data_IF_027021280161
#
_entry.id   IF_027021280161
#
_cell.length_a   1.000
_cell.length_b   1.000
_cell.length_c   1.000
_cell.angle_alpha   90.00
_cell.angle_beta   90.00
_cell.angle_gamma   90.00
#
_symmetry.space_group_name_H-M   'P 1'
#
loop_
_entity.id
_entity.type
_entity.pdbx_description
1 polymer ?
#
# COMPACT_ATOMS: atom_id res chain seq x y z
N UNK A 1 7.60 -17.83 5.69
CA UNK A 1 7.55 -16.50 6.51
C UNK A 1 5.74 -16.58 6.57
N UNK A 2 4.89 -15.99 7.70
CA UNK A 2 3.68 -15.82 8.11
C UNK A 2 3.38 -14.21 8.41
N UNK A 3 2.34 -14.01 8.11
CA UNK A 3 2.01 -12.56 8.47
C UNK A 3 1.81 -12.67 9.79
N UNK A 4 2.71 -11.39 10.87
CA UNK A 4 2.60 -11.66 12.27
C UNK A 4 1.77 -10.25 13.00
N UNK A 5 1.45 -8.94 12.12
CA UNK A 5 0.90 -7.59 12.33
C UNK A 5 1.06 -7.33 10.76
N UNK A 6 -0.35 -6.53 11.54
CA UNK A 6 -1.01 -5.40 9.90
C UNK A 6 -1.73 -4.41 10.21
N UNK A 7 -0.85 -3.16 9.94
CA UNK A 7 -1.04 -2.13 10.00
C UNK A 7 -1.66 -0.83 8.99
N UNK A 8 -2.65 -0.27 8.79
CA UNK A 8 -3.45 0.19 8.01
C UNK A 8 -3.38 1.44 8.21
N UNK A 9 -3.31 3.06 7.94
CA UNK A 9 -3.50 3.87 8.40
C UNK A 9 -4.41 5.16 7.53
N UNK A 10 -4.93 6.10 7.60
CA UNK A 10 -5.92 6.98 6.75
C UNK A 10 -4.92 7.95 6.34
N UNK A 11 -5.27 7.58 5.00
CA UNK A 11 -3.95 8.82 4.02
C UNK A 11 -4.73 9.91 4.04
N UNK A 12 -6.25 9.55 4.02
CA UNK A 12 -7.16 11.08 3.26
C UNK A 12 -6.67 12.34 4.17
N UNK A 13 -7.20 13.57 3.73
CA UNK A 13 -6.90 14.92 3.93
C UNK A 13 -7.75 15.02 5.14
N UNK A 14 -7.87 15.32 6.05
CA UNK A 14 -8.58 15.21 7.21
C UNK A 14 -7.87 15.07 9.00
N UNK A 15 -9.35 15.71 9.43
CA UNK A 15 -9.16 15.43 11.10
C UNK A 15 -8.62 13.96 11.42
N UNK A 16 -8.55 12.80 10.61
CA UNK A 16 -8.04 11.74 11.16
C UNK A 16 -6.60 11.00 9.99
N UNK A 17 -6.12 12.05 9.26
CA UNK A 17 -4.91 11.89 9.00
C UNK A 17 -3.77 11.39 9.85
N UNK A 18 -3.26 10.25 9.04
CA UNK A 18 -2.34 9.48 9.45
C UNK A 18 -2.81 8.92 11.15
N UNK A 19 -3.78 8.86 11.41
CA UNK A 19 -4.38 7.61 12.07
C UNK A 19 -5.03 6.46 11.90
N UNK A 20 -3.85 5.41 12.75
CA UNK A 20 -4.61 4.05 12.56
C UNK A 20 -5.96 3.53 12.92
N UNK A 21 -6.15 3.18 11.86
CA UNK A 21 -7.95 2.30 12.03
C UNK A 21 -7.67 0.70 11.83
N UNK A 22 -6.74 0.11 11.54
CA UNK A 22 -6.25 -1.09 11.34
C UNK A 22 -4.83 -1.51 12.20
N UNK A 23 -4.89 -2.07 13.03
CA UNK A 23 -3.73 -2.41 14.20
C UNK A 23 -4.13 -3.66 14.38
N UNK A 24 -4.07 -4.81 13.96
CA UNK A 24 -4.58 -6.54 13.98
C UNK A 24 -2.93 -7.13 14.06
N UNK A 25 -2.65 -8.03 15.05
CA UNK A 25 -1.95 -8.73 15.38
C UNK A 25 -2.71 -10.03 14.82
N UNK A 26 -1.45 -10.92 14.36
CA UNK A 26 -2.21 -12.32 14.14
C UNK A 26 -2.21 -12.97 14.50
N UNK A 27 -3.53 -13.96 15.17
CA UNK A 27 -3.50 -15.03 16.14
C UNK A 27 -2.76 -16.10 15.55
N UNK A 28 -1.63 -16.92 15.66
CA UNK A 28 -1.13 -17.88 15.29
C UNK A 28 -1.38 -19.67 16.55
N UNK A 29 -1.54 -20.83 15.93
CA UNK A 29 -1.19 -21.59 16.75
C UNK A 29 -0.27 -22.42 16.82
N UNK A 30 0.49 -22.34 15.62
CA UNK A 30 1.92 -22.93 15.13
C UNK A 30 2.92 -22.41 15.99
N UNK A 31 4.41 -23.07 16.09
CA UNK A 31 5.28 -23.06 16.74
C UNK A 31 5.74 -21.99 16.17
N UNK A 32 6.17 -21.02 16.44
CA UNK A 32 7.36 -19.68 15.73
C UNK A 32 8.05 -20.11 16.13
N UNK A 33 8.97 -20.39 14.85
CA UNK A 33 10.74 -20.98 14.88
C UNK A 33 11.68 -19.32 15.42
N UNK A 34 10.97 -18.29 14.37
CA UNK A 34 11.72 -17.24 14.57
C UNK A 34 10.80 -15.90 14.62
N UNK A 35 11.06 -14.93 15.48
CA UNK A 35 10.13 -13.76 15.92
C UNK A 35 10.76 -12.81 14.48
N UNK A 36 11.93 -12.48 14.40
CA UNK A 36 12.62 -11.60 13.67
C UNK A 36 12.46 -10.38 14.28
N UNK A 37 12.24 -10.14 15.98
CA UNK A 37 12.00 -9.17 16.47
C UNK A 37 12.50 -7.83 16.04
N UNK A 38 14.30 -7.80 15.55
CA UNK A 38 14.19 -6.54 15.33
C UNK A 38 14.11 -6.10 14.09
N UNK A 39 13.42 -6.79 13.27
CA UNK A 39 12.80 -6.01 11.74
C UNK A 39 11.09 -6.59 12.39
N UNK A 40 10.69 -6.85 13.18
CA UNK A 40 9.13 -7.28 12.90
C UNK A 40 8.52 -6.37 13.98
N UNK A 41 9.48 -5.73 15.22
CA UNK A 41 9.08 -5.52 16.75
C UNK A 41 8.18 -6.79 17.10
N UNK A 42 8.03 -7.78 17.10
CA UNK A 42 7.00 -8.63 17.43
C UNK A 42 8.09 -9.56 18.55
N UNK A 43 7.00 -9.37 19.94
CA UNK A 43 7.70 -9.95 21.16
C UNK A 43 7.26 -11.69 21.47
N UNK A 44 8.01 -12.26 21.61
CA UNK A 44 7.53 -13.94 22.12
C UNK A 44 6.22 -13.44 23.13
N UNK A 45 5.18 -13.85 22.64
CA UNK A 45 3.43 -13.80 23.44
C UNK A 45 2.86 -12.66 22.80
N UNK A 46 3.31 -12.47 22.23
CA UNK A 46 2.38 -10.96 21.50
C UNK A 46 1.30 -11.85 19.98
N UNK A 47 1.60 -12.74 19.81
CA UNK A 47 0.94 -13.98 18.55
C UNK A 47 -0.51 -14.95 19.63
N UNK A 48 0.42 -15.04 20.87
CA UNK A 48 -0.70 -15.88 21.54
C UNK A 48 -1.76 -15.16 22.12
N UNK A 49 -3.15 -15.68 22.09
CA UNK A 49 -4.26 -15.50 22.29
C UNK A 49 -4.72 -15.53 24.05
N UNK A 50 -3.95 -16.17 24.82
CA UNK A 50 -3.89 -16.50 26.09
C UNK A 50 -2.81 -15.41 26.88
N UNK A 51 -2.18 -14.71 26.32
CA UNK A 51 -0.88 -13.84 26.91
C UNK A 51 -0.78 -12.48 26.30
N UNK A 52 -1.33 -12.12 24.89
CA UNK A 52 -1.07 -10.93 24.61
C UNK A 52 -1.72 -9.77 25.23
N UNK A 53 -1.56 -8.63 24.88
CA UNK A 53 -2.01 -7.47 25.13
C UNK A 53 -2.26 -6.36 24.11
N UNK A 54 -2.28 -6.78 22.82
CA UNK A 54 -2.61 -6.80 21.32
C UNK A 54 -4.17 -7.02 21.25
N UNK A 55 -4.79 -6.65 19.76
CA UNK A 55 -5.56 -6.85 19.00
C UNK A 55 -5.77 -8.02 18.40
N UNK A 56 -5.67 -9.41 19.06
CA UNK A 56 -5.65 -10.74 18.00
C UNK A 56 -5.97 -10.78 17.13
N UNK A 57 -6.59 -11.31 15.75
CA UNK A 57 -7.36 -11.59 14.67
C UNK A 57 -6.94 -13.20 14.07
N UNK A 58 -7.79 -13.62 13.51
CA UNK A 58 -6.91 -14.51 12.83
C UNK A 58 -7.09 -14.27 11.62
N UNK A 59 -6.13 -14.71 10.79
CA UNK A 59 -5.36 -14.35 9.56
C UNK A 59 -6.76 -14.10 8.68
N UNK A 60 -7.63 -14.88 8.54
CA UNK A 60 -8.64 -14.77 7.37
C UNK A 60 -9.52 -13.31 7.73
N UNK A 61 -9.64 -12.98 9.21
CA UNK A 61 -10.08 -11.72 9.00
C UNK A 61 -9.56 -10.81 8.75
N UNK A 62 -8.37 -10.60 9.12
CA UNK A 62 -7.34 -9.40 8.44
C UNK A 62 -7.16 -9.41 6.78
N UNK A 63 -7.45 -10.42 6.08
CA UNK A 63 -7.31 -10.87 5.04
C UNK A 63 -8.69 -10.39 4.03
N UNK A 64 -9.68 -10.32 5.00
CA UNK A 64 -11.13 -9.92 4.59
C UNK A 64 -11.20 -8.36 4.51
N UNK A 65 -10.99 -7.77 5.47
CA UNK A 65 -10.29 -6.56 6.34
C UNK A 65 -9.74 -5.55 4.83
N UNK A 66 -8.66 -6.46 4.45
CA UNK A 66 -7.66 -5.43 3.25
C UNK A 66 -8.25 -6.27 2.09
N UNK A 67 -9.25 -7.11 2.14
CA UNK A 67 -9.58 -7.30 0.40
C UNK A 67 -10.81 -6.60 0.53
N UNK A 68 -11.97 -5.86 1.55
CA UNK A 68 -12.64 -5.21 1.17
C UNK A 68 -12.21 -3.95 1.15
N UNK A 69 -10.95 -3.30 1.09
CA UNK A 69 -10.01 -1.96 0.93
C UNK A 69 -9.76 -2.48 -0.66
N UNK A 70 -9.22 -3.43 -1.19
CA UNK A 70 -9.17 -3.72 -2.45
C UNK A 70 -9.86 -3.22 -3.42
N UNK A 71 -11.20 -4.11 -3.15
CA UNK A 71 -12.58 -4.09 -3.64
C UNK A 71 -12.79 -2.82 -3.65
N UNK A 72 -13.08 -1.78 -2.82
CA UNK A 72 -13.61 -0.52 -3.09
C UNK A 72 -12.84 0.55 -3.62
N UNK A 73 -11.62 -0.04 -4.39
CA UNK A 73 -11.01 0.71 -4.91
C UNK A 73 -9.98 1.90 -4.11
N UNK A 74 -9.45 1.37 -2.71
CA UNK A 74 -8.81 2.13 -2.03
C UNK A 74 -7.24 2.21 -2.93
N UNK A 75 -6.69 3.21 -2.45
CA UNK A 75 -4.91 3.56 -3.26
C UNK A 75 -4.31 2.95 -1.95
N UNK A 76 -2.72 1.51 -1.80
CA UNK A 76 -2.57 1.70 -1.15
C UNK A 76 -0.90 2.46 -1.10
N UNK A 77 -0.64 2.87 -0.30
CA UNK A 77 0.70 3.79 0.22
C UNK A 77 1.61 3.11 0.64
N UNK A 78 2.62 2.71 0.42
CA UNK A 78 4.15 2.01 1.26
C UNK A 78 4.90 1.81 0.60
N UNK A 79 5.86 1.50 1.32
CA UNK A 79 7.57 0.84 0.99
C UNK A 79 7.65 -0.53 0.92
N UNK A 80 7.98 -0.88 -0.19
CA UNK A 80 8.12 -2.10 -0.48
C UNK A 80 7.02 -3.39 -0.54
N UNK A 81 5.56 -2.96 -0.92
CA UNK A 81 4.40 -3.28 -0.72
C UNK A 81 4.40 -4.73 -1.75
N UNK A 82 4.81 -5.08 -2.22
CA UNK A 82 5.18 -6.10 -3.91
C UNK A 82 5.63 -7.31 -2.49
N UNK A 83 6.52 -7.00 -1.70
CA UNK A 83 6.45 -8.11 -0.63
C UNK A 83 5.57 -8.34 0.21
N UNK A 84 5.24 -7.40 1.02
CA UNK A 84 3.78 -7.32 1.73
C UNK A 84 2.71 -8.27 1.19
N UNK A 85 2.41 -7.53 0.11
CA UNK A 85 1.15 -8.46 -0.86
C UNK A 85 1.52 -10.11 -0.91
N UNK A 86 2.21 -10.14 -1.41
CA UNK A 86 2.99 -11.49 -1.39
C UNK A 86 2.62 -12.52 -0.40
N UNK A 87 2.86 -11.79 0.86
CA UNK A 87 2.77 -12.32 2.23
C UNK A 87 1.61 -12.56 2.58
N UNK A 88 0.97 -11.88 2.55
CA UNK A 88 -0.62 -11.57 2.79
C UNK A 88 -1.36 -12.14 1.78
N UNK A 89 -0.83 -12.62 0.54
CA UNK A 89 -1.39 -13.88 -0.59
C UNK A 89 -2.71 -12.73 -1.06
N UNK A 90 -2.84 -11.64 -1.08
CA UNK A 90 -3.78 -10.67 -1.69
C UNK A 90 -2.78 -10.03 -3.16
N UNK A 91 -4.34 -10.32 -4.07
CA UNK A 91 -3.32 -9.56 -5.98
C UNK A 91 -4.48 -7.84 -5.20
N UNK A 92 -3.24 -7.12 -5.56
CA UNK A 92 -3.42 -5.60 -5.32
C UNK A 92 -3.28 -4.94 -6.86
N UNK A 93 -4.58 -4.64 -8.12
CA UNK A 93 -4.03 -4.28 -8.81
C UNK A 93 -3.19 -3.09 -8.90
N UNK A 94 -2.12 -2.80 -9.97
CA UNK A 94 -0.89 -1.96 -9.95
C UNK A 94 -1.31 -0.35 -10.08
N UNK A 95 -2.75 0.45 -10.38
CA UNK A 95 -3.07 1.11 -10.39
C UNK A 95 -3.55 2.01 -8.59
N UNK A 96 -3.87 0.73 -8.42
CA UNK A 96 -4.22 0.53 -6.51
C UNK A 96 -3.06 1.12 -5.49
N UNK A 97 -1.44 0.72 -6.52
CA UNK A 97 -0.88 0.94 -5.83
C UNK A 97 0.44 2.29 -5.85
N UNK A 98 0.47 2.71 -4.48
CA UNK A 98 1.98 3.50 -4.74
C UNK A 98 3.09 3.37 -4.13
N UNK A 99 4.21 2.69 -4.25
CA UNK A 99 5.00 2.33 -3.33
C UNK A 99 6.31 2.97 -3.53
N UNK A 100 6.69 3.63 -2.43
CA UNK A 100 7.70 4.76 -2.62
C UNK A 100 9.08 4.24 -3.11
N UNK A 101 9.13 2.95 -2.83
CA UNK A 101 10.26 2.10 -3.08
C UNK A 101 10.87 2.48 -4.59
N UNK A 102 9.61 2.23 -5.13
CA UNK A 102 9.16 2.02 -7.25
C UNK A 102 9.41 3.63 -7.66
N UNK A 103 9.03 4.52 -6.97
CA UNK A 103 8.92 5.69 -6.85
C UNK A 103 10.36 6.46 -7.24
N UNK A 104 11.20 6.50 -5.84
CA UNK A 104 12.26 6.61 -5.75
C UNK A 104 13.25 5.67 -5.94
N UNK A 105 13.17 5.27 -7.22
CA UNK A 105 14.38 3.89 -7.99
C UNK A 105 13.98 4.48 -9.07
N UNK A 106 15.64 4.63 -9.73
CA UNK A 106 16.31 4.93 -10.70
C UNK A 106 16.32 3.81 -11.81
N UNK A 107 15.71 3.64 -12.57
CA UNK A 107 15.70 2.30 -13.47
C UNK A 107 16.85 1.50 -13.78
N UNK A 108 17.59 2.70 -13.97
CA UNK A 108 19.02 2.43 -15.03
C UNK A 108 20.10 2.36 -13.89
N UNK A 109 19.82 2.09 -12.43
CA UNK A 109 20.43 1.81 -11.31
C UNK A 109 20.09 0.41 -11.07
N UNK A 110 20.88 -0.12 -9.90
CA UNK A 110 20.59 -1.75 -9.62
C UNK A 110 20.00 -1.28 -8.14
N UNK A 111 20.24 -0.55 -7.32
CA UNK A 111 19.96 -0.13 -5.82
C UNK A 111 18.25 0.42 -5.55
N UNK A 112 17.73 -0.31 -5.11
CA UNK A 112 16.71 0.28 -4.39
C UNK A 112 16.95 0.92 -2.98
N UNK A 113 16.32 2.41 -2.65
CA UNK A 113 16.47 2.46 -1.37
C UNK A 113 15.46 2.24 -0.43
N UNK A 114 16.22 2.09 0.82
CA UNK A 114 15.51 1.89 2.18
C UNK A 114 14.86 2.76 2.15
N UNK A 115 13.94 2.80 3.43
CA UNK A 115 12.77 3.65 3.58
C UNK A 115 13.55 4.65 5.04
N UNK A 116 14.31 3.93 5.56
CA UNK A 116 15.05 4.75 6.84
C UNK A 116 16.26 5.81 6.07
N UNK A 117 16.74 5.10 4.58
CA UNK A 117 17.24 6.96 4.16
C UNK A 117 16.92 7.53 3.50
N UNK A 118 15.06 7.03 2.85
CA UNK A 118 14.68 8.07 2.05
C UNK A 118 14.32 9.41 3.40
N UNK A 119 13.95 8.69 4.35
CA UNK A 119 13.14 9.90 5.68
C UNK A 119 14.15 10.71 6.35
N UNK A 120 15.69 9.91 6.67
CA UNK A 120 16.71 10.80 7.21
C UNK A 120 16.80 11.85 6.26
N UNK A 121 17.04 11.92 5.14
CA UNK A 121 17.35 12.33 4.14
C UNK A 121 16.22 13.32 3.19
N UNK A 122 14.89 13.22 3.49
CA UNK A 122 13.68 14.26 2.97
C UNK A 122 13.06 14.62 4.02
N UNK A 123 12.68 14.13 5.31
CA UNK A 123 12.16 14.47 6.38
C UNK A 123 12.78 14.75 7.30
N UNK A 124 14.34 14.57 7.52
CA UNK A 124 15.25 15.16 8.39
C UNK A 124 14.68 14.07 9.65
N UNK A 125 14.18 12.85 9.29
CA UNK A 125 14.02 12.06 10.74
C UNK A 125 14.84 10.88 11.37
N UNK A 126 15.23 10.58 11.79
CA UNK A 126 15.58 9.03 12.12
C UNK A 126 14.62 7.96 12.88
N UNK A 127 14.21 6.62 12.03
CA UNK A 127 12.88 5.52 12.13
C UNK A 127 14.29 4.39 12.90
N UNK A 128 13.54 3.44 13.20
CA UNK A 128 13.86 2.02 13.11
C UNK A 128 15.17 2.18 13.96
N UNK A 129 15.07 2.64 14.80
CA UNK A 129 16.47 3.16 15.84
C UNK A 129 17.12 2.09 17.02
N UNK A 130 15.71 1.32 17.21
CA UNK A 130 16.24 0.32 17.86
C UNK A 130 14.72 -1.29 17.49
N UNK A 131 13.44 -1.27 17.45
CA UNK A 131 12.75 -2.13 16.69
C UNK A 131 12.08 -1.53 15.82
N UNK A 132 11.58 -2.06 15.13
CA UNK A 132 10.38 -1.53 13.78
C UNK A 132 9.09 -1.64 14.44
N UNK A 133 8.61 -0.45 13.66
CA UNK A 133 7.11 -0.14 14.33
C UNK A 133 6.47 -0.35 13.15
N UNK A 134 5.58 -0.89 12.60
CA UNK A 134 4.46 -0.91 10.90
C UNK A 134 3.73 -0.02 11.34
N UNK A 135 3.06 1.01 12.37
CA UNK A 135 2.54 2.12 11.97
C UNK A 135 3.12 2.99 12.06
N UNK A 136 4.35 3.27 12.59
CA UNK A 136 5.58 4.10 12.31
C UNK A 136 6.14 4.23 10.66
N UNK A 137 6.55 3.35 10.20
CA UNK A 137 6.38 3.08 9.22
C UNK A 137 5.52 3.64 7.69
N UNK A 138 4.19 2.74 8.30
CA UNK A 138 2.92 2.96 7.34
C UNK A 138 3.12 4.84 7.04
N UNK A 139 3.28 5.44 8.91
CA UNK A 139 2.78 7.18 8.67
C UNK A 139 4.03 7.71 8.02
N UNK A 140 5.36 7.06 7.86
CA UNK A 140 6.70 7.60 7.56
C UNK A 140 6.56 7.58 5.73
N UNK A 141 6.22 6.09 5.17
CA UNK A 141 6.06 6.12 3.54
C UNK A 141 5.03 7.44 3.37
N UNK A 142 3.82 7.19 4.37
CA UNK A 142 2.38 8.22 3.84
C UNK A 142 3.09 9.36 3.60
N UNK A 143 3.74 9.97 4.68
CA UNK A 143 4.73 11.40 4.54
C UNK A 143 5.36 11.44 3.53
N UNK A 144 6.21 10.42 3.08
CA UNK A 144 7.54 10.24 1.79
C UNK A 144 6.79 10.34 0.64
N UNK A 145 5.63 9.71 0.58
CA UNK A 145 4.78 9.95 -0.73
C UNK A 145 4.07 11.15 -0.67
N UNK A 146 3.70 12.08 0.05
CA UNK A 146 2.99 13.22 0.16
C UNK A 146 4.85 14.49 -0.10
N UNK A 147 5.49 14.13 0.11
CA UNK A 147 6.79 15.23 -0.51
C UNK A 147 7.37 14.54 -1.66
N UNK A 148 6.93 13.83 -1.80
CA UNK A 148 6.90 13.26 -3.54
C UNK A 148 6.26 14.07 -4.08
N UNK A 149 4.76 14.06 -3.83
CA UNK A 149 3.81 14.84 -5.03
C UNK A 149 4.39 16.48 -4.70
N UNK A 150 4.46 16.98 -3.11
CA UNK A 150 5.41 18.96 -3.42
C UNK A 150 6.52 18.64 -4.07
N UNK A 151 7.62 17.55 -4.49
CA UNK A 151 8.35 18.10 -4.90
C UNK A 151 8.04 17.39 -6.70
N UNK A 152 6.89 16.75 -7.28
CA UNK A 152 7.32 16.92 -8.37
C UNK A 152 6.20 18.00 -9.06
N UNK A 153 5.39 18.55 -7.72
CA UNK A 153 4.56 19.86 -8.33
C UNK A 153 5.42 21.01 -8.96
N UNK A 154 6.62 21.23 -7.86
CA UNK A 154 8.17 22.06 -7.84
C UNK A 154 8.87 21.34 -9.07
N UNK A 155 8.13 20.51 -9.71
CA UNK A 155 9.57 20.04 -10.74
C UNK A 155 10.88 19.57 -10.56
N UNK A 156 11.11 19.43 -9.33
CA UNK A 156 12.16 19.93 -8.38
C UNK A 156 12.59 17.57 -8.36
N UNK A 157 11.66 17.08 -8.31
CA UNK A 157 11.70 15.63 -8.11
C UNK A 157 13.16 15.11 -8.88
N UNK A 158 13.26 15.25 -9.70
CA UNK A 158 14.05 14.68 -10.59
C UNK A 158 15.75 15.03 -10.34
N UNK A 159 16.32 16.53 -9.88
CA UNK A 159 17.24 16.73 -9.03
C UNK A 159 17.28 16.45 -7.49
N UNK A 160 16.41 16.38 -6.42
CA UNK A 160 16.37 15.64 -5.81
C UNK A 160 16.77 14.00 -5.77
N UNK A 161 16.37 13.49 -6.55
CA UNK A 161 16.27 11.78 -6.92
C UNK A 161 17.90 11.90 -6.97
N UNK A 162 18.56 12.16 -8.20
CA UNK A 162 19.88 12.38 -8.33
C UNK A 162 20.87 12.90 -6.99
N UNK A 163 20.44 13.82 -6.20
CA UNK A 163 21.09 14.09 -5.31
C UNK A 163 20.66 12.90 -3.87
N UNK A 164 19.83 12.51 -3.71
CA UNK A 164 19.63 11.51 -2.97
C UNK A 164 20.78 10.03 -3.03
N UNK A 165 20.74 9.85 -4.82
CA UNK A 165 21.74 8.86 -4.64
C UNK A 165 23.35 9.21 -5.09
N UNK A 166 23.55 10.67 -4.78
CA UNK A 166 24.50 11.17 -5.42
C UNK A 166 25.47 11.30 -3.52
N UNK A 167 24.57 11.38 -2.37
CA UNK A 167 24.16 11.08 -0.89
C UNK A 167 24.99 9.79 0.03
N UNK A 168 23.75 8.78 -1.14
CA UNK A 168 23.37 7.60 -0.46
C UNK A 168 25.08 6.91 -1.28
N UNK A 169 25.84 7.19 -1.99
CA UNK A 169 27.07 6.95 -2.55
C UNK A 169 28.27 7.70 -1.40
N UNK A 170 27.87 8.84 -1.32
CA UNK A 170 28.73 9.26 -0.32
C UNK A 170 29.18 9.11 0.80
N UNK A 171 27.60 8.28 1.71
CA UNK A 171 27.12 7.95 2.65
C UNK A 171 27.60 6.08 2.95
N UNK A 172 27.75 5.90 1.87
CA UNK A 172 27.22 4.24 1.69
C UNK A 172 25.83 3.85 2.23
N UNK A 173 25.16 4.97 1.93
CA UNK A 173 23.41 4.27 2.16
C UNK A 173 23.08 3.83 3.55
N UNK A 174 24.01 4.58 4.97
CA UNK A 174 24.25 4.40 5.83
C UNK A 174 23.82 5.88 6.44
N UNK A 175 22.62 5.77 6.52
CA UNK A 175 22.01 7.15 7.76
C UNK A 175 23.23 7.54 8.64
N UNK A 176 23.65 8.69 9.19
CA UNK A 176 24.38 9.22 10.31
C UNK A 176 23.49 9.80 11.37
N UNK A 177 22.91 9.28 12.20
CA UNK A 177 21.75 9.73 12.78
C UNK A 177 22.28 11.05 14.02
N UNK A 178 21.23 12.03 13.79
CA UNK A 178 21.37 13.43 13.97
C UNK A 178 22.08 13.99 13.20
N UNK A 179 22.69 14.16 12.52
CA UNK A 179 22.97 14.93 11.25
C UNK A 179 22.28 14.33 10.04
N UNK A 180 21.96 16.01 9.45
CA UNK A 180 20.93 15.36 8.38
C UNK A 180 21.64 16.33 7.09
N UNK A 181 21.36 16.09 5.73
CA UNK A 181 21.66 16.90 4.61
C UNK A 181 21.13 17.81 4.55
N UNK A 182 21.67 19.14 3.99
CA UNK A 182 21.47 20.49 3.94
C UNK A 182 19.91 20.60 3.20
N UNK A 183 18.43 21.14 3.93
CA UNK A 183 17.12 20.88 2.74
C UNK A 183 17.74 21.57 1.81
N UNK A 184 16.85 20.98 0.94
CA UNK A 184 16.50 21.39 -0.84
C UNK A 184 15.71 22.46 -0.86
N UNK A 185 15.62 23.27 -1.71
CA UNK A 185 16.63 23.71 -2.35
C UNK A 185 18.23 23.78 -1.75
N UNK A 186 19.07 23.23 -2.54
CA UNK A 186 21.09 23.81 -1.93
C UNK A 186 21.28 25.11 -2.97
N UNK A 187 22.18 25.60 -1.71
CA UNK A 187 22.53 26.83 -2.80
C UNK A 187 23.92 25.79 -3.74
N UNK A 188 23.49 26.31 -5.01
CA UNK A 188 24.76 25.63 -5.82
C UNK A 188 24.59 24.17 -6.94
N UNK A 189 23.34 24.45 -6.46
CA UNK A 189 23.01 23.11 -7.56
C UNK A 189 22.85 23.34 -8.78
N UNK A 190 23.07 23.31 -10.14
CA UNK A 190 22.71 23.79 -11.43
C UNK A 190 21.45 23.53 -11.46
N UNK A 191 20.78 24.51 -11.66
CA UNK A 191 19.81 24.80 -12.76
C UNK A 191 19.70 24.13 -13.73
N UNK A 192 19.39 23.09 -14.36
CA UNK A 192 19.05 22.64 -15.50
C UNK A 192 18.13 23.41 -15.86
N UNK A 193 18.61 24.83 -15.84
CA UNK A 193 17.56 25.74 -16.89
C UNK A 193 16.82 25.74 -18.12
N UNK A 194 15.59 25.68 -18.06
CA UNK A 194 15.06 25.60 -19.75
C UNK A 194 15.71 26.43 -20.56
N UNK A 195 16.62 26.08 -21.88
CA UNK A 195 17.08 26.62 -22.69
C UNK A 195 15.85 27.81 -23.24
N UNK A 196 16.28 28.54 -23.29
CA UNK A 196 15.83 30.13 -23.94
C UNK A 196 16.82 30.78 -24.71
N UNK A 197 17.35 30.25 -25.68
CA UNK A 197 17.87 31.06 -26.63
C UNK A 197 16.99 32.25 -26.75
N UNK A 198 17.31 33.05 -26.83
CA UNK A 198 16.99 34.57 -27.04
C UNK A 198 18.21 35.38 -26.93
N UNK A 199 18.21 35.89 -27.87
CA UNK A 199 19.74 36.89 -28.17
C UNK A 199 19.69 37.87 -27.38
N UNK A 200 20.97 38.46 -27.01
CA UNK A 200 21.53 39.46 -26.79
C UNK A 200 21.26 40.97 -27.62
N UNK A 201 21.43 41.97 -27.51
CA UNK A 201 22.45 42.99 -27.81
C UNK A 201 21.77 44.84 -27.27
N UNK A 202 22.42 44.98 -26.33
CA UNK A 202 23.40 46.40 -26.40
C UNK A 202 22.79 47.56 -25.39
N UNK A 203 23.49 47.53 -24.36
CA UNK A 203 24.13 48.64 -23.88
C UNK A 203 23.66 50.07 -23.35
N UNK A 204 24.89 50.88 -22.61
CA UNK A 204 24.63 50.43 -21.16
C UNK A 204 24.44 52.79 -20.33
N UNK A 205 24.36 52.44 -19.34
CA UNK A 205 24.71 53.57 -18.70
C UNK A 205 24.29 53.87 -16.86
N UNK A 206 25.14 53.79 -15.77
CA UNK A 206 24.67 54.59 -14.53
C UNK A 206 25.42 55.97 -14.63
N UNK A 207 25.49 56.41 -13.35
CA UNK A 207 24.88 56.46 -12.35
C UNK A 207 24.26 57.72 -11.28
N UNK A 208 23.37 57.42 -10.56
CA UNK A 208 23.43 58.61 -9.06
C UNK A 208 22.27 58.42 -8.36
N UNK A 209 22.84 58.70 -6.99
CA UNK A 209 22.53 58.14 -5.20
C UNK A 209 22.95 59.68 -5.14
N UNK A 210 22.90 60.33 -3.50
CA UNK A 210 21.93 59.85 -2.46
C UNK A 210 21.45 61.11 -2.04
N UNK A 211 20.18 60.72 -0.86
CA UNK A 211 20.14 61.42 0.09
C UNK A 211 18.95 60.90 1.14
N UNK A 212 19.14 60.65 2.32
CA UNK A 212 18.14 60.86 3.70
C UNK A 212 18.77 62.00 5.00
N UNK A 213 18.62 62.26 5.88
CA UNK A 213 17.76 61.84 6.90
C UNK A 213 16.68 62.07 7.37
N UNK A 214 15.99 61.85 8.97
CA UNK A 214 15.70 62.53 9.87
C UNK A 214 14.57 61.80 10.21
N UNK A 215 14.62 61.44 11.88
CA UNK A 215 14.27 60.87 12.73
C UNK A 215 13.64 62.09 14.01
N UNK A 216 13.75 62.04 14.96
CA UNK A 216 12.65 60.58 15.50
C UNK A 216 11.39 61.37 16.59
N UNK A 217 10.54 60.82 17.03
CA UNK A 217 9.95 60.98 18.67
C UNK A 217 8.56 59.65 19.19
N UNK A 218 8.66 59.84 20.24
CA UNK A 218 8.63 58.44 21.07
C UNK A 218 6.65 59.24 21.58
N UNK A 219 6.50 57.76 22.28
CA UNK A 219 5.33 57.89 23.49
C UNK A 219 4.30 57.29 23.13
N UNK A 220 3.13 56.19 23.75
CA UNK A 220 3.06 55.84 25.22
C UNK A 220 3.36 53.91 24.92
N UNK A 221 3.03 53.59 26.67
CA UNK A 221 2.63 52.61 26.83
C UNK A 221 1.39 52.96 26.73
N UNK A 222 0.27 51.74 27.01
CA UNK A 222 -1.20 51.54 27.73
C UNK A 222 -1.55 50.10 28.65
N UNK A 223 -0.93 50.47 29.77
CA UNK A 223 -1.58 49.30 30.15
C UNK A 223 -2.25 49.50 31.81
N UNK A 224 -3.36 48.65 32.17
CA UNK A 224 -4.77 49.52 33.05
C UNK A 224 -5.84 48.63 32.68
N UNK A 225 -6.77 48.14 33.72
CA UNK A 225 -6.36 47.22 35.14
C UNK A 225 -7.29 46.14 35.41
N UNK A 226 -6.56 45.12 36.27
CA UNK A 226 -7.83 44.45 36.75
C UNK A 226 -8.38 45.02 38.10
N UNK A 227 -9.85 44.41 37.98
CA UNK A 227 -11.03 44.70 39.05
C UNK A 227 -11.58 43.15 38.78
N UNK A 228 -11.03 42.63 39.99
CA UNK A 228 -11.73 41.62 41.05
C UNK A 228 -13.03 42.29 41.73
N UNK A 229 -14.03 41.23 41.29
CA UNK A 229 -15.22 41.03 42.27
C UNK A 229 -15.42 39.35 42.87
N UNK A 230 -15.82 38.40 44.06
CA UNK A 230 -15.53 37.84 44.28
C UNK A 230 -17.14 37.27 44.92
N UNK A 231 -17.32 36.01 44.89
CA UNK A 231 -18.60 35.32 45.53
C UNK A 231 -19.52 35.37 45.53
N UNK A 232 -20.69 34.57 45.11
CA UNK A 232 -21.01 33.53 46.38
C UNK A 232 -21.87 32.31 45.58
N UNK A 233 -21.92 31.39 46.32
CA UNK A 233 -22.26 29.51 45.53
C UNK A 233 -23.72 29.60 45.78
N UNK A 234 -23.95 28.23 45.60
CA UNK A 234 -25.36 27.61 45.26
C UNK A 234 -26.57 27.25 45.82
N UNK A 235 -27.77 26.76 45.43
CA UNK A 235 -27.84 25.89 45.96
C UNK A 235 -28.79 24.88 44.72
N UNK A 236 -28.43 23.69 44.42
CA UNK A 236 -29.24 22.41 44.68
C UNK A 236 -30.30 22.06 44.47
N UNK A 237 -31.78 20.97 44.07
CA UNK A 237 -31.82 20.73 43.08
C UNK A 237 -33.43 20.04 43.17
N UNK A 238 -33.78 19.57 41.64
CA UNK A 238 -35.12 18.54 42.20
C UNK A 238 -34.84 17.75 40.54
N UNK A 239 -35.48 16.62 41.36
CA UNK A 239 -35.66 14.92 40.96
C UNK A 239 -36.68 15.19 40.10
N UNK A 240 -36.66 14.72 38.98
CA UNK A 240 -37.87 14.15 38.04
C UNK A 240 -37.54 12.31 37.64
N UNK A 241 -38.44 11.49 38.28
CA UNK A 241 -38.34 10.27 38.16
C UNK A 241 -37.88 9.88 36.14
N UNK A 242 -37.77 8.93 36.27
CA UNK A 242 -37.48 7.90 34.79
C UNK A 242 -39.16 7.09 34.52
N UNK A 243 -39.54 7.09 33.27
CA UNK A 243 -40.16 5.67 32.82
C UNK A 243 -39.77 5.42 31.17
N UNK A 244 -39.54 4.72 31.44
CA UNK A 244 -38.97 3.46 29.88
C UNK A 244 -40.52 2.97 28.92
N UNK A 245 -39.95 3.63 27.61
CA UNK A 245 -40.97 2.85 26.58
C UNK A 245 -40.40 1.59 26.70
N UNK A 246 -41.60 0.79 26.09
CA UNK A 246 -41.10 -0.81 25.93
C UNK A 246 -40.83 -0.57 24.23
N UNK A 247 -39.95 -1.85 23.63
CA UNK A 247 -39.79 -2.19 22.20
C UNK A 247 -41.12 -2.72 21.54
N UNK A 248 -40.95 -2.48 20.04
CA UNK A 248 -41.92 -2.78 19.43
C UNK A 248 -41.95 -4.61 18.87
N UNK A 249 -43.15 -4.97 18.86
CA UNK A 249 -42.65 -6.73 18.47
C UNK A 249 -42.51 -6.76 17.14
N UNK A 250 -41.07 -7.48 17.42
CA UNK A 250 -40.27 -8.54 15.83
C UNK A 250 -41.39 -8.81 14.62
N UNK A 251 -41.20 -8.22 13.62
CA UNK A 251 -42.03 -8.91 12.92
C UNK A 251 -40.65 -9.72 11.53
N UNK A 252 -40.87 -11.43 11.85
CA UNK A 252 -40.10 -12.23 11.15
C UNK A 252 -40.29 -11.67 9.72
N UNK A 253 -38.99 -11.07 9.40
CA UNK A 253 -39.12 -11.16 7.23
C UNK A 253 -37.47 -11.93 7.25
N UNK A 254 -38.28 -12.96 7.00
CA UNK A 254 -37.00 -14.03 5.78
C UNK A 254 -37.55 -13.69 4.81
N UNK A 255 -36.21 -12.64 4.01
CA UNK A 255 -36.31 -12.29 2.80
C UNK A 255 -35.27 -13.61 2.11
N UNK A 256 -36.17 -14.53 1.18
CA UNK A 256 -35.01 -15.22 0.55
C UNK A 256 -34.04 -14.76 -0.45
N UNK A 257 -32.70 -14.82 -0.77
CA UNK A 257 -31.54 -14.19 -1.09
C UNK A 257 -32.57 -14.18 -2.59
N UNK A 258 -32.11 -12.90 -3.34
CA UNK A 258 -32.69 -12.73 -4.72
C UNK A 258 -31.82 -13.62 -4.96
N UNK A 259 -32.51 -14.43 -6.29
CA UNK A 259 -32.16 -15.46 -7.55
C UNK A 259 -31.14 -15.57 -8.23
N UNK A 260 -30.58 -13.98 -7.98
CA UNK A 260 -29.33 -14.01 -8.50
C UNK A 260 -28.26 -14.06 -7.75
N UNK A 261 -28.07 -13.95 -6.74
CA UNK A 261 -26.90 -14.49 -5.45
C UNK A 261 -26.97 -15.60 -5.41
N UNK A 262 -27.90 -17.25 -5.34
CA UNK A 262 -27.24 -18.58 -5.70
C UNK A 262 -26.92 -18.59 -6.92
N UNK A 263 -27.67 -18.37 -8.11
CA UNK A 263 -27.49 -17.73 -9.99
C UNK A 263 -25.79 -17.65 -9.73
N UNK A 264 -25.54 -16.84 -9.10
CA UNK A 264 -23.51 -15.99 -8.96
C UNK A 264 -23.09 -16.88 -8.22
N UNK A 265 -23.81 -17.77 -6.84
CA UNK A 265 -22.86 -18.81 -6.39
C UNK A 265 -22.69 -20.44 -7.54
N UNK A 266 -23.91 -20.65 -8.57
CA UNK A 266 -23.78 -21.64 -8.93
C UNK A 266 -23.08 -21.40 -10.07
N UNK A 267 -22.42 -20.46 -10.64
CA UNK A 267 -21.64 -19.74 -11.44
C UNK A 267 -20.35 -20.31 -10.92
N UNK A 268 -19.99 -19.14 -9.83
CA UNK A 268 -18.70 -19.60 -9.22
C UNK A 268 -18.40 -21.09 -8.84
N UNK A 269 -19.02 -21.90 -8.79
CA UNK A 269 -19.35 -23.40 -8.20
C UNK A 269 -18.56 -24.26 -9.07
N UNK A 270 -18.85 -23.75 -10.45
CA UNK A 270 -18.69 -24.47 -12.05
C UNK A 270 -17.79 -23.67 -12.31
N UNK A 271 -16.92 -22.74 -12.08
CA UNK A 271 -15.86 -22.26 -12.25
C UNK A 271 -14.96 -22.91 -11.71
N UNK A 272 -14.99 -23.27 -10.16
CA UNK A 272 -13.96 -23.74 -9.61
C UNK A 272 -14.08 -24.94 -9.91
N UNK A 273 -14.86 -25.69 -10.27
CA UNK A 273 -14.65 -27.74 -10.70
C UNK A 273 -13.64 -27.70 -11.92
N UNK A 274 -14.38 -26.31 -12.77
CA UNK A 274 -14.13 -26.66 -14.24
C UNK A 274 -12.01 -26.66 -14.39
N UNK A 275 -11.80 -25.03 -12.93
CA UNK A 275 -10.32 -25.13 -13.11
C UNK A 275 -9.55 -26.57 -12.32
N UNK A 276 -10.44 -27.10 -10.98
CA UNK A 276 -9.98 -28.12 -10.47
C UNK A 276 -9.69 -29.66 -11.42
N UNK A 277 -10.52 -29.70 -12.69
CA UNK A 277 -10.45 -30.62 -13.49
C UNK A 277 -9.68 -30.18 -14.48
N UNK A 278 -9.20 -28.91 -14.85
CA UNK A 278 -8.15 -29.13 -15.61
C UNK A 278 -6.77 -28.34 -14.76
N UNK A 279 -6.60 -28.68 -13.30
CA UNK A 279 -5.45 -28.69 -12.12
C UNK A 279 -5.38 -30.24 -12.24
N UNK A 280 -6.35 -31.13 -12.45
CA UNK A 280 -6.06 -32.31 -12.52
C UNK A 280 -5.77 -33.13 -13.66
N UNK A 281 -5.54 -32.31 -15.09
CA UNK A 281 -5.29 -32.81 -16.37
C UNK A 281 -3.75 -32.37 -17.03
N UNK A 282 -3.18 -31.82 -15.80
CA UNK A 282 -1.64 -31.79 -16.29
C UNK A 282 -1.17 -30.97 -17.13
N UNK A 283 -2.07 -30.21 -17.56
CA UNK A 283 -1.83 -28.97 -18.91
C UNK A 283 -0.91 -27.70 -18.43
N UNK A 284 0.41 -27.41 -19.01
CA UNK A 284 0.77 -25.88 -18.35
C UNK A 284 0.52 -24.31 -19.07
N UNK A 285 0.35 -23.88 -18.35
CA UNK A 285 -0.52 -22.35 -18.76
C UNK A 285 1.06 -21.44 -20.13
N UNK A 286 0.26 -21.25 -21.37
CA UNK A 286 1.18 -20.12 -22.29
C UNK A 286 0.45 -19.30 -22.00
N UNK A 287 0.74 -17.80 -21.55
CA UNK A 287 -0.20 -16.65 -21.28
C UNK A 287 0.10 -16.00 -22.97
N UNK A 288 -1.00 -15.96 -23.11
CA UNK A 288 -0.74 -14.61 -24.63
C UNK A 288 -1.32 -13.60 -24.16
N UNK A 289 -1.26 -12.13 -24.84
CA UNK A 289 -1.73 -11.34 -24.69
C UNK A 289 -2.97 -10.40 -25.40
N UNK A 290 -4.12 -9.74 -24.70
CA UNK A 290 -5.52 -9.77 -25.53
C UNK A 290 -5.20 -9.26 -26.83
N UNK A 291 -5.85 -9.14 -28.17
CA UNK A 291 -6.25 -8.42 -29.38
C UNK A 291 -5.80 -9.13 -30.37
N UNK A 292 -5.53 -10.62 -30.70
CA UNK A 292 -5.58 -11.51 -31.93
C UNK A 292 -6.37 -12.53 -32.36
N UNK A 293 -7.50 -12.20 -33.19
CA UNK A 293 -8.34 -13.22 -33.55
C UNK A 293 -7.33 -14.83 -34.04
N UNK A 294 -7.42 -15.85 -33.69
CA UNK A 294 -6.63 -17.34 -33.88
C UNK A 294 -6.84 -17.57 -35.72
N UNK A 295 -5.33 -17.21 -36.11
CA UNK A 295 -4.88 -17.76 -37.77
C UNK A 295 -4.94 -19.32 -37.19
N UNK A 296 -5.07 -20.14 -38.82
CA UNK A 296 -5.35 -21.38 -38.49
C UNK A 296 -3.69 -21.86 -39.14
N UNK A 297 -2.98 -22.31 -38.04
CA UNK A 297 -1.62 -22.53 -38.80
C UNK A 297 -1.44 -23.80 -38.94
N UNK A 298 -1.39 -24.25 -40.62
CA UNK A 298 -1.16 -25.71 -40.85
C UNK A 298 -0.13 -26.37 -39.90
N UNK A 299 -0.49 -27.61 -40.21
CA UNK A 299 0.83 -28.68 -39.04
C UNK A 299 1.56 -29.12 -40.13
N UNK A 300 2.90 -28.64 -39.04
CA UNK A 300 4.38 -29.07 -39.30
C UNK A 300 4.40 -30.81 -38.95
N UNK A 301 5.54 -31.12 -40.06
CA UNK A 301 5.86 -32.38 -40.58
C UNK A 301 6.10 -33.38 -39.62
N UNK A 302 5.77 -33.35 -38.46
CA UNK A 302 6.50 -34.45 -37.24
C UNK A 302 5.40 -35.12 -36.00
N UNK A 303 3.95 -34.42 -37.05
CA UNK A 303 2.83 -35.44 -36.17
C UNK A 303 2.06 -36.25 -37.10
N UNK A 304 2.87 -36.38 -37.84
CA UNK A 304 2.27 -37.53 -39.48
C UNK A 304 2.34 -38.82 -39.11
N UNK A 305 2.99 -39.18 -38.31
CA UNK A 305 3.59 -40.85 -38.23
C UNK A 305 2.74 -41.51 -37.15
N UNK A 306 1.91 -41.16 -36.40
CA UNK A 306 1.34 -41.99 -35.47
C UNK A 306 -0.45 -42.35 -35.62
N UNK A 307 -1.06 -41.61 -36.73
CA UNK A 307 -2.41 -42.05 -36.63
C UNK A 307 -2.36 -42.42 -38.44
N UNK A 308 -2.31 -43.79 -38.45
CA UNK A 308 -2.25 -44.49 -39.55
C UNK A 308 -2.21 -45.68 -39.03
N UNK A 309 -3.19 -46.11 -38.32
CA UNK A 309 -3.44 -47.90 -38.21
C UNK A 309 -5.04 -48.37 -38.83
N UNK A 310 -4.92 -48.79 -39.92
CA UNK A 310 -6.75 -48.93 -39.97
C UNK A 310 -7.17 -49.87 -39.33
N UNK A 311 -8.80 -49.70 -38.64
CA UNK A 311 -9.51 -50.58 -37.92
C UNK A 311 -9.82 -51.97 -39.01
N UNK A 312 -9.07 -52.97 -38.93
CA UNK A 312 -9.87 -54.08 -39.91
C UNK A 312 -11.29 -54.54 -39.05
N UNK A 313 -11.99 -54.36 -39.83
CA UNK A 313 -13.73 -54.97 -39.72
C UNK A 313 -13.43 -56.70 -39.85
N UNK A 314 -13.84 -57.13 -38.78
CA UNK A 314 -13.60 -58.68 -38.26
C UNK A 314 -15.72 -59.22 -38.41
N UNK A 315 -15.51 -59.82 -39.94
CA UNK A 315 -16.89 -60.00 -39.92
C UNK A 315 -16.98 -61.44 -38.75
N UNK A 316 -18.29 -61.11 -38.53
CA UNK A 316 -19.12 -61.96 -37.73
C UNK A 316 -19.64 -63.46 -39.04
N UNK A 317 -18.97 -64.87 -38.89
CA UNK A 317 -20.00 -65.62 -39.99
C UNK A 317 -19.86 -66.72 -39.07
N UNK A 318 -21.18 -66.92 -38.73
CA UNK A 318 -21.37 -68.30 -37.68
C UNK A 318 -21.00 -69.80 -38.69
N UNK A 319 -20.64 -70.88 -37.70
CA UNK A 319 -20.37 -71.91 -38.28
C UNK A 319 -21.39 -72.71 -36.79
N UNK A 320 -22.31 -73.93 -37.13
CA UNK A 320 -23.25 -74.75 -36.54
C UNK A 320 -22.47 -75.99 -36.09
N UNK A 321 -22.44 -76.92 -35.21
CA UNK A 321 -22.05 -77.70 -35.16
C UNK A 321 -22.44 -79.21 -35.27
N UNK A 322 -23.11 -80.03 -35.61
CA UNK A 322 -23.81 -81.23 -35.84
C UNK A 322 -22.80 -82.24 -36.04
N UNK A 323 -22.40 -82.88 -35.26
CA UNK A 323 -21.72 -84.57 -36.07
C UNK A 323 -22.75 -85.52 -36.21
N UNK A 324 -22.31 -85.90 -37.31
CA UNK A 324 -22.76 -87.40 -37.73
C UNK A 324 -22.01 -88.67 -37.25
N UNK A 325 -22.37 -89.32 -36.44
CA UNK A 325 -22.35 -90.61 -35.99
C UNK A 325 -22.86 -90.99 -34.52
#
# INVERSE_FOLDING_TARGET
MSLARVSVLRGDEGPLEYVPFIDDYIATSEPVVDYLTEFSGIQPGDLDPNVSKHTLVPLKVAYKRLRVLVDMGCIFVGHGLRQDFRIINILVPPEQVKDTVDIFHIKNRQRKISLRFLVWYLLHQDIQSETHNSIEDARTALALYKKYLELKENGLFQEVLEDIYSEGRKTNWKPIPGQFPAPWPRAGTPSMGSMAMFQNLSRPGTPATPATPGTPATIAANAITAAAIAALGPPNPTNSMMVPLPPPPGLTLQSPLSTSAQQQMQVQQMYLQQQQQQWSAGQGYSFLPPGQSPIPQQPTTQQQQQIYQPHAVQQQQQHLHYPSQ
#
